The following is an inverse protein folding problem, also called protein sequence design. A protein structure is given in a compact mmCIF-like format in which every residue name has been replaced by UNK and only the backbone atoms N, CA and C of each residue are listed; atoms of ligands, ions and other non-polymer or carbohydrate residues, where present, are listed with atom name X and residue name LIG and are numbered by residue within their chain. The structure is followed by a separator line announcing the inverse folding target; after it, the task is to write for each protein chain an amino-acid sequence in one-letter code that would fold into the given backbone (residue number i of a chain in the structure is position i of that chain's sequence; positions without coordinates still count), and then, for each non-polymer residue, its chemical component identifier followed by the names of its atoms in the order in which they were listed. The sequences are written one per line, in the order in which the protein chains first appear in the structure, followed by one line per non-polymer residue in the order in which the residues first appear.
data_IF_719635845949
#
_entry.id   IF_719635845949
#
_cell.length_a   1.000
_cell.length_b   1.000
_cell.length_c   1.000
_cell.angle_alpha   90.00
_cell.angle_beta   90.00
_cell.angle_gamma   90.00
#
_symmetry.space_group_name_H-M   'P 1'
#
loop_
_entity.id
_entity.type
_entity.pdbx_description
1 polymer ?
#
# COMPACT_ATOMS: atom_id res chain seq x y z
N UNK A 1 -12.63 -6.14 -0.50
CA UNK A 1 -11.55 -6.61 1.18
C UNK A 1 -11.19 -7.79 0.89
N UNK A 2 -9.70 -8.12 1.05
CA UNK A 2 -9.08 -9.50 1.16
C UNK A 2 -9.89 -10.42 1.74
N UNK A 3 -9.75 -11.75 1.53
CA UNK A 3 -10.19 -12.69 2.15
C UNK A 3 -10.18 -13.27 3.49
N UNK A 4 -8.47 -12.94 3.64
CA UNK A 4 -7.93 -12.57 5.16
C UNK A 4 -8.33 -12.36 6.39
N UNK A 5 -8.68 -10.94 5.70
CA UNK A 5 -9.09 -9.80 6.55
C UNK A 5 -10.55 -10.01 6.97
N UNK A 6 -11.29 -10.27 6.04
CA UNK A 6 -12.98 -11.02 6.34
C UNK A 6 -12.88 -12.23 7.07
N UNK A 7 -12.07 -13.29 7.12
CA UNK A 7 -11.80 -14.60 7.85
C UNK A 7 -11.28 -13.85 9.29
N UNK A 8 -10.40 -13.26 9.81
CA UNK A 8 -9.88 -12.76 10.45
C UNK A 8 -10.70 -11.64 11.42
N UNK A 9 -11.68 -10.68 10.78
CA UNK A 9 -12.71 -10.24 11.64
C UNK A 9 -13.49 -11.21 11.91
N UNK A 10 -13.98 -11.97 10.87
CA UNK A 10 -15.42 -12.89 11.97
C UNK A 10 -14.76 -14.20 12.47
N UNK A 11 -13.64 -14.32 12.57
CA UNK A 11 -13.35 -15.18 14.04
C UNK A 11 -13.33 -14.38 15.51
N UNK A 12 -13.26 -13.23 15.13
CA UNK A 12 -13.18 -12.25 16.74
C UNK A 12 -14.63 -11.83 16.80
N UNK A 13 -15.59 -11.51 15.88
CA UNK A 13 -16.92 -10.89 16.12
C UNK A 13 -18.03 -11.81 15.79
N UNK A 14 -19.07 -12.71 16.29
CA UNK A 14 -20.07 -13.42 15.96
C UNK A 14 -20.58 -12.79 14.89
N UNK A 15 -20.59 -13.07 13.90
CA UNK A 15 -20.93 -12.74 12.74
C UNK A 15 -21.37 -13.64 11.78
N UNK A 16 -22.50 -13.61 10.87
CA UNK A 16 -22.89 -14.07 9.81
C UNK A 16 -22.56 -13.83 8.61
N UNK A 17 -22.58 -15.47 7.77
CA UNK A 17 -21.59 -15.06 5.99
C UNK A 17 -22.56 -13.87 5.57
N UNK A 18 -23.61 -13.19 6.05
CA UNK A 18 -24.75 -12.56 4.95
C UNK A 18 -24.50 -11.23 5.86
N UNK A 19 -23.78 -10.79 6.71
CA UNK A 19 -23.69 -9.21 7.56
C UNK A 19 -22.92 -8.90 6.31
N UNK A 20 -23.24 -7.47 6.35
CA UNK A 20 -22.64 -6.85 5.53
C UNK A 20 -21.49 -6.03 5.58
N UNK A 21 -20.24 -6.04 5.02
CA UNK A 21 -18.99 -5.81 5.13
C UNK A 21 -18.58 -4.26 5.80
N UNK A 22 -19.54 -3.62 5.81
CA UNK A 22 -19.61 -2.14 6.34
C UNK A 22 -19.63 -2.17 8.18
N UNK A 23 -20.74 -2.99 8.36
CA UNK A 23 -20.94 -3.55 9.42
C UNK A 23 -19.62 -4.14 10.28
N UNK A 24 -18.71 -5.31 9.82
CA UNK A 24 -17.82 -5.62 10.13
C UNK A 24 -16.55 -5.05 10.02
N UNK A 25 -16.47 -3.83 9.61
CA UNK A 25 -15.75 -2.90 9.51
C UNK A 25 -16.32 -1.57 11.42
N UNK A 26 -17.04 -1.60 11.18
CA UNK A 26 -17.62 -0.76 11.89
C UNK A 26 -17.17 -1.55 13.89
N UNK A 27 -17.81 -2.80 13.56
CA UNK A 27 -17.98 -3.88 15.15
C UNK A 27 -16.24 -4.24 15.21
N UNK A 28 -15.25 -4.40 14.29
CA UNK A 28 -13.91 -4.70 14.53
C UNK A 28 -13.24 -3.79 14.85
N UNK A 29 -13.44 -1.91 14.84
CA UNK A 29 -12.87 -1.30 15.09
C UNK A 29 -12.05 -1.11 13.64
N UNK A 30 -11.65 -1.86 12.85
CA UNK A 30 -10.99 -1.97 11.62
C UNK A 30 -11.50 -1.16 11.01
N UNK A 31 -10.68 -0.05 10.72
CA UNK A 31 -11.34 0.74 9.30
C UNK A 31 -10.87 0.17 8.48
N UNK A 32 -11.73 0.90 6.98
CA UNK A 32 -11.57 -0.07 5.37
C UNK A 32 -9.81 0.46 5.23
N UNK A 33 -9.87 0.16 3.93
CA UNK A 33 -8.47 -0.34 3.81
C UNK A 33 -7.72 0.92 2.89
N UNK A 34 -8.54 1.65 2.14
CA UNK A 34 -8.93 2.78 1.48
C UNK A 34 -8.74 3.72 2.53
N UNK A 35 -9.84 4.12 3.50
CA UNK A 35 -9.08 5.11 4.74
C UNK A 35 -8.21 5.21 5.25
N UNK A 36 -7.01 3.39 5.38
CA UNK A 36 -6.39 3.60 6.39
C UNK A 36 -5.19 4.03 5.29
N UNK A 37 -5.27 4.08 3.97
CA UNK A 37 -4.22 4.26 2.80
C UNK A 37 -4.16 5.97 3.22
N UNK A 38 -5.36 5.98 2.86
CA UNK A 38 -5.58 7.59 2.70
C UNK A 38 -5.51 8.26 3.98
N UNK A 39 -5.08 8.10 4.68
CA UNK A 39 -4.77 8.55 6.74
C UNK A 39 -3.12 8.53 6.82
N UNK A 40 -2.66 7.40 5.74
CA UNK A 40 -1.28 7.22 5.47
C UNK A 40 -0.56 8.20 4.76
N UNK A 41 -1.16 8.18 3.59
CA UNK A 41 -0.75 8.99 2.69
C UNK A 41 -0.72 10.42 3.05
N UNK A 42 -1.72 10.91 4.19
CA UNK A 42 -1.48 12.43 4.63
C UNK A 42 -0.78 12.49 5.52
N UNK A 43 -0.23 11.69 6.46
CA UNK A 43 0.98 11.43 7.57
C UNK A 43 2.13 11.62 6.68
N UNK A 44 2.60 11.11 5.89
CA UNK A 44 3.72 10.69 4.93
C UNK A 44 3.50 12.52 4.23
N UNK A 45 2.76 12.61 3.51
CA UNK A 45 3.06 14.04 2.79
C UNK A 45 3.20 15.39 4.00
N UNK A 46 2.66 15.17 4.85
CA UNK A 46 3.14 16.10 6.17
C UNK A 46 4.23 15.98 6.69
N UNK A 47 4.75 14.93 6.87
CA UNK A 47 6.12 14.31 7.32
C UNK A 47 7.12 14.94 6.22
N UNK A 48 6.97 14.94 4.91
CA UNK A 48 7.93 15.00 4.19
C UNK A 48 7.80 16.92 3.88
N UNK A 49 6.31 17.46 3.83
CA UNK A 49 6.60 19.17 4.26
C UNK A 49 7.42 19.51 4.97
N UNK A 50 7.22 18.86 6.31
CA UNK A 50 7.65 19.52 7.40
C UNK A 50 9.07 19.12 7.90
N UNK A 51 9.88 18.67 6.81
CA UNK A 51 11.42 18.33 6.68
C UNK A 51 12.19 19.48 6.25
N UNK A 52 13.38 19.54 6.46
CA UNK A 52 14.10 20.60 6.77
C UNK A 52 14.55 20.64 5.31
N UNK A 53 14.51 21.75 4.32
CA UNK A 53 14.38 21.72 3.25
C UNK A 53 16.04 21.14 2.77
N UNK A 54 17.28 20.96 3.11
CA UNK A 54 18.65 20.34 2.87
C UNK A 54 18.37 19.52 3.04
N UNK A 55 16.79 18.52 3.36
CA UNK A 55 17.07 17.08 3.71
C UNK A 55 16.87 16.54 2.11
N UNK A 56 17.50 15.37 2.16
CA UNK A 56 17.54 14.81 0.94
C UNK A 56 16.26 14.03 0.04
N UNK A 57 15.11 13.63 1.11
CA UNK A 57 13.90 13.42 0.76
C UNK A 57 13.00 14.48 0.18
N UNK A 58 13.55 15.90 0.29
CA UNK A 58 12.75 17.19 -0.15
C UNK A 58 13.33 17.07 -1.52
N UNK A 59 14.77 16.72 -1.83
CA UNK A 59 15.74 16.73 -3.12
C UNK A 59 14.83 16.21 -3.90
N UNK A 60 14.32 14.99 -3.58
CA UNK A 60 14.02 13.44 -4.64
C UNK A 60 12.62 13.92 -5.15
N UNK A 61 11.60 14.70 -4.14
CA UNK A 61 10.60 15.19 -4.15
C UNK A 61 10.53 16.15 -5.50
N UNK A 62 11.02 17.05 -4.99
CA UNK A 62 11.16 18.49 -6.02
C UNK A 62 11.41 18.02 -7.12
N UNK A 63 12.33 16.71 -7.64
CA UNK A 63 12.52 16.67 -9.09
C UNK A 63 11.35 15.91 -9.71
N UNK A 64 10.50 16.06 -9.51
CA UNK A 64 9.34 15.47 -10.09
C UNK A 64 9.15 16.58 -11.61
N UNK A 65 9.49 16.16 -12.40
CA UNK A 65 9.38 15.82 -13.57
C UNK A 65 8.84 14.35 -13.50
N UNK A 66 7.67 13.64 -13.72
CA UNK A 66 7.11 12.43 -13.96
C UNK A 66 8.44 11.27 -14.65
N UNK A 67 9.15 11.17 -14.45
CA UNK A 67 10.13 9.73 -14.39
C UNK A 67 9.25 8.95 -14.90
N UNK A 68 9.39 8.92 -16.51
CA UNK A 68 8.13 7.32 -17.24
C UNK A 68 8.41 6.39 -16.69
N UNK A 69 7.52 5.79 -16.42
CA UNK A 69 6.83 4.35 -15.42
C UNK A 69 8.01 3.22 -16.42
N UNK A 70 8.95 3.23 -15.62
CA UNK A 70 9.65 2.22 -16.41
C UNK A 70 9.14 0.87 -15.74
N UNK A 71 7.82 0.33 -16.58
CA UNK A 71 7.68 -0.92 -16.63
C UNK A 71 8.30 -1.65 -16.48
N UNK A 72 8.53 -2.76 -15.62
CA UNK A 72 9.66 -3.36 -14.85
C UNK A 72 10.35 -4.02 -16.20
N UNK A 73 11.82 -3.70 -16.15
CA UNK A 73 13.08 -4.04 -16.90
C UNK A 73 12.71 -5.92 -16.70
N UNK A 74 11.49 -6.68 -17.66
CA UNK A 74 11.75 -8.16 -17.65
C UNK A 74 13.44 -8.44 -17.87
N UNK A 75 13.84 -8.67 -16.46
CA UNK A 75 15.11 -9.64 -16.65
C UNK A 75 14.65 -11.16 -17.39
N UNK A 76 14.79 -10.78 -18.40
CA UNK A 76 15.32 -12.56 -19.41
C UNK A 76 16.23 -13.18 -18.77
N UNK A 77 16.19 -14.30 -18.50
CA UNK A 77 17.05 -15.14 -18.20
C UNK A 77 18.07 -15.22 -19.21
N UNK A 78 19.59 -15.14 -18.97
CA UNK A 78 20.64 -15.24 -20.12
C UNK A 78 20.82 -16.63 -20.92
N UNK A 79 20.81 -16.79 -21.53
CA UNK A 79 20.86 -18.18 -21.95
C UNK A 79 22.36 -18.62 -21.66
N UNK A 80 22.24 -19.69 -21.08
CA UNK A 80 23.36 -20.77 -20.38
C UNK A 80 24.22 -21.07 -21.60
N UNK A 81 25.24 -20.50 -21.70
CA UNK A 81 26.38 -20.90 -22.57
C UNK A 81 26.46 -22.35 -22.75
N UNK A 82 26.20 -23.13 -23.82
CA UNK A 82 26.31 -24.76 -23.75
C UNK A 82 27.49 -24.44 -24.09
N UNK A 83 28.81 -25.21 -22.98
CA UNK A 83 30.21 -26.06 -23.41
C UNK A 83 29.71 -26.80 -24.66
N UNK A 84 30.57 -26.20 -25.86
CA UNK A 84 30.82 -27.53 -26.35
C UNK A 84 31.89 -28.71 -25.90
#
# INVERSE_FOLDING_TARGET
MNKVLKQATRAILPTWRTTPVDILHRESGIPPVAQLLEARQIRFSARIKSLDPAHPLVKRTLEIEPLPIVKGIKLNPSPTQVRQ
#
